data_IF_805772139711
#
_entry.id   IF_805772139711
#
_cell.length_a   1.000
_cell.length_b   1.000
_cell.length_c   1.000
_cell.angle_alpha   90.00
_cell.angle_beta   90.00
_cell.angle_gamma   90.00
#
_symmetry.space_group_name_H-M   'P 1'
#
loop_
_entity.id
_entity.type
_entity.pdbx_description
1 polymer ?
#
# COMPACT_ATOMS: atom_id res chain seq x y z
N UNK A 1 18.10 -29.62 23.99
CA UNK A 1 18.79 -30.30 24.48
C UNK A 1 18.41 -30.95 25.48
N UNK A 2 18.01 -32.93 25.62
CA UNK A 2 17.77 -33.53 26.42
C UNK A 2 18.51 -33.80 27.42
N UNK A 3 18.25 -33.79 28.78
CA UNK A 3 19.04 -34.07 29.77
C UNK A 3 19.29 -35.76 30.01
N UNK A 4 20.42 -36.12 29.79
CA UNK A 4 20.85 -37.43 30.00
C UNK A 4 21.35 -38.02 31.03
N UNK A 5 20.70 -38.15 32.13
CA UNK A 5 21.50 -39.23 33.53
C UNK A 5 22.48 -40.21 33.63
N UNK A 6 23.99 -39.96 33.77
CA UNK A 6 24.63 -40.90 33.26
C UNK A 6 25.40 -41.29 34.57
N UNK A 7 25.67 -42.67 34.76
CA UNK A 7 26.10 -42.88 36.16
C UNK A 7 27.67 -42.51 36.54
N UNK A 8 28.67 -41.73 37.17
CA UNK A 8 29.95 -41.44 36.96
C UNK A 8 30.67 -42.89 37.14
N UNK A 9 31.92 -42.67 36.36
CA UNK A 9 32.65 -43.98 36.11
C UNK A 9 33.82 -42.94 35.53
N UNK A 10 35.02 -44.01 36.14
CA UNK A 10 36.24 -43.27 36.06
C UNK A 10 37.14 -42.84 35.01
N UNK A 11 36.38 -43.34 33.59
CA UNK A 11 36.52 -42.91 32.31
C UNK A 11 34.88 -43.01 31.78
N UNK A 12 34.40 -41.37 31.21
CA UNK A 12 33.21 -41.94 30.93
C UNK A 12 33.48 -40.89 29.01
N UNK A 13 32.48 -41.98 28.43
CA UNK A 13 32.55 -41.83 26.56
C UNK A 13 31.00 -41.43 27.10
N UNK A 14 30.63 -39.69 26.87
CA UNK A 14 28.86 -39.46 26.35
C UNK A 14 28.96 -38.99 25.25
N UNK A 15 28.20 -39.81 24.49
CA UNK A 15 27.54 -39.37 23.55
C UNK A 15 26.62 -38.55 23.06
N UNK A 16 26.04 -37.35 22.92
CA UNK A 16 25.29 -36.54 23.10
C UNK A 16 24.81 -36.75 21.48
N UNK A 17 22.76 -36.54 21.95
CA UNK A 17 22.02 -37.25 20.74
C UNK A 17 22.00 -35.47 20.46
N UNK A 18 22.04 -34.93 19.24
CA UNK A 18 21.12 -34.14 18.93
C UNK A 18 20.27 -33.94 18.75
N UNK A 19 19.70 -33.08 19.26
CA UNK A 19 17.71 -32.89 19.51
C UNK A 19 17.39 -31.91 18.44
N UNK A 20 17.90 -32.52 17.38
CA UNK A 20 17.34 -32.04 15.92
C UNK A 20 16.05 -32.95 15.79
N UNK A 21 14.64 -32.38 16.79
CA UNK A 21 13.02 -32.41 15.98
C UNK A 21 14.06 -31.71 14.73
N UNK A 22 13.89 -32.06 13.89
CA UNK A 22 13.56 -31.22 12.78
C UNK A 22 11.84 -31.31 12.15
N UNK A 23 10.84 -30.18 12.88
CA UNK A 23 10.04 -30.11 13.06
C UNK A 23 9.49 -29.58 11.05
N UNK A 24 9.00 -30.57 10.83
CA UNK A 24 8.91 -30.62 9.26
C UNK A 24 7.81 -29.60 8.91
N UNK A 25 8.26 -28.22 8.54
CA UNK A 25 7.31 -26.80 8.42
C UNK A 25 6.35 -27.76 7.09
N UNK A 26 4.91 -28.13 7.51
CA UNK A 26 4.14 -28.25 6.65
C UNK A 26 3.57 -27.03 5.72
N UNK A 27 3.86 -27.38 4.53
CA UNK A 27 3.41 -26.01 3.36
C UNK A 27 2.13 -26.29 2.84
N UNK A 28 1.16 -25.42 2.75
CA UNK A 28 0.43 -25.35 1.97
C UNK A 28 0.58 -25.04 0.38
N UNK A 29 0.10 -26.09 -0.50
CA UNK A 29 0.75 -25.48 -1.65
C UNK A 29 -1.01 -25.86 -2.64
N UNK A 30 -1.07 -25.76 -4.15
CA UNK A 30 -2.21 -25.49 -4.41
C UNK A 30 -3.17 -26.31 -4.34
N UNK A 31 -3.03 -27.61 -4.33
CA UNK A 31 -3.85 -28.92 -3.96
C UNK A 31 -3.78 -29.81 -2.64
N UNK A 32 -3.22 -29.31 -1.63
CA UNK A 32 -2.78 -30.43 -0.59
C UNK A 32 -1.44 -29.66 0.48
N UNK A 33 -1.32 -30.02 1.14
CA UNK A 33 -0.20 -29.96 1.91
C UNK A 33 1.13 -30.97 1.78
N UNK A 34 2.34 -30.37 1.16
CA UNK A 34 3.19 -30.55 1.38
C UNK A 34 4.84 -30.49 2.61
N UNK A 35 5.66 -31.03 2.58
CA UNK A 35 6.59 -30.96 3.60
C UNK A 35 7.25 -29.95 2.56
N UNK A 36 8.21 -28.29 3.68
CA UNK A 36 9.39 -27.38 3.01
C UNK A 36 10.12 -27.66 2.19
N UNK A 37 10.78 -29.27 2.66
CA UNK A 37 11.85 -30.06 2.14
C UNK A 37 11.47 -30.62 1.15
N UNK A 38 10.50 -30.78 0.57
CA UNK A 38 9.65 -31.68 -0.93
C UNK A 38 9.76 -30.92 -1.65
N UNK A 39 9.27 -29.15 -1.18
CA UNK A 39 8.98 -28.43 -2.14
C UNK A 39 10.48 -27.87 -2.66
N UNK A 40 10.83 -28.20 -3.90
CA UNK A 40 11.55 -27.67 -4.95
C UNK A 40 11.61 -26.17 -5.31
N UNK A 41 10.65 -25.24 -5.37
CA UNK A 41 9.85 -23.77 -5.40
C UNK A 41 10.08 -22.80 -4.42
N UNK A 42 10.57 -21.53 -4.66
CA UNK A 42 10.37 -20.36 -3.97
C UNK A 42 9.60 -20.52 -3.06
N UNK A 43 8.51 -20.78 -2.05
CA UNK A 43 7.80 -19.96 -1.16
C UNK A 43 8.24 -19.43 -0.12
N UNK A 44 7.77 -19.17 0.76
CA UNK A 44 7.49 -18.15 1.84
C UNK A 44 6.14 -18.16 2.63
N UNK A 45 6.30 -18.61 3.90
CA UNK A 45 4.84 -18.92 4.24
C UNK A 45 4.96 -17.91 5.99
N UNK A 46 4.25 -16.94 5.95
CA UNK A 46 3.40 -16.40 7.05
C UNK A 46 2.34 -16.89 8.22
N UNK A 47 2.95 -17.16 9.18
CA UNK A 47 2.16 -17.89 10.46
C UNK A 47 1.37 -17.11 10.72
N UNK A 48 -0.32 -17.42 11.36
CA UNK A 48 -1.08 -16.11 12.05
C UNK A 48 -0.39 -15.60 13.31
N UNK A 49 0.78 -16.05 14.18
CA UNK A 49 1.22 -15.51 14.97
C UNK A 49 1.94 -14.16 14.60
N UNK A 50 2.30 -14.26 13.87
CA UNK A 50 3.34 -12.68 12.98
C UNK A 50 2.07 -11.90 12.14
N UNK A 51 1.64 -12.12 11.58
CA UNK A 51 0.41 -11.36 11.13
C UNK A 51 -0.59 -10.54 12.70
N UNK A 52 -0.30 -11.71 13.74
CA UNK A 52 -1.70 -10.77 14.51
C UNK A 52 -0.49 -10.05 15.60
N UNK A 53 0.76 -10.12 16.18
CA UNK A 53 1.66 -8.78 16.41
C UNK A 53 1.73 -7.80 15.91
N UNK A 54 1.84 -7.11 14.46
CA UNK A 54 1.66 -6.49 13.81
C UNK A 54 0.29 -5.05 13.92
N UNK A 55 -0.92 -5.77 14.19
CA UNK A 55 -1.89 -5.48 14.16
C UNK A 55 -2.69 -4.35 13.14
N UNK A 56 -1.96 -5.18 11.79
CA UNK A 56 -2.86 -4.57 11.02
C UNK A 56 -4.42 -4.93 10.47
N UNK A 57 -5.04 -3.98 9.67
CA UNK A 57 -6.30 -4.10 9.65
C UNK A 57 -6.69 -4.99 8.11
N UNK A 58 -5.72 -4.78 7.32
CA UNK A 58 -5.78 -5.58 5.59
C UNK A 58 -4.50 -6.23 5.99
N UNK A 59 -4.53 -7.57 5.34
CA UNK A 59 -3.99 -8.59 4.86
C UNK A 59 -2.85 -8.45 3.96
N UNK A 60 -2.50 -7.27 3.02
CA UNK A 60 -2.17 -6.84 2.27
C UNK A 60 -0.95 -6.09 2.73
N UNK A 61 -1.22 -4.87 3.64
CA UNK A 61 -0.01 -4.54 4.66
C UNK A 61 0.62 -5.46 5.68
N UNK A 62 0.04 -6.91 6.03
CA UNK A 62 0.78 -7.69 7.02
C UNK A 62 2.01 -8.44 6.07
N UNK A 63 1.86 -8.49 4.79
CA UNK A 63 3.28 -9.01 3.68
C UNK A 63 4.11 -8.13 4.04
N UNK A 64 4.16 -6.81 4.00
CA UNK A 64 4.72 -5.66 4.24
C UNK A 64 5.92 -6.09 5.11
N UNK A 65 7.40 -6.16 3.96
CA UNK A 65 8.36 -6.35 4.83
C UNK A 65 8.70 -7.38 5.33
N UNK A 66 7.47 -8.57 5.26
CA UNK A 66 7.75 -10.08 6.24
C UNK A 66 8.33 -10.74 4.84
N UNK A 67 8.08 -10.80 3.44
CA UNK A 67 8.82 -12.15 2.39
C UNK A 67 9.68 -11.05 1.48
N UNK A 68 10.48 -11.68 1.30
CA UNK A 68 11.82 -11.13 0.58
C UNK A 68 11.38 -11.47 -1.03
N UNK A 69 11.29 -10.54 -1.87
CA UNK A 69 10.72 -10.39 -3.09
C UNK A 69 9.05 -9.70 -3.45
N UNK A 70 8.05 -9.58 -2.25
CA UNK A 70 6.79 -9.10 -1.90
C UNK A 70 7.61 -7.51 -1.93
N UNK A 71 6.85 -6.80 -2.74
CA UNK A 71 6.81 -4.74 -2.47
C UNK A 71 5.30 -4.90 -1.71
N UNK A 72 4.80 -4.08 -1.42
CA UNK A 72 3.79 -3.43 -0.84
C UNK A 72 3.66 -2.32 -0.75
N UNK A 73 3.34 -1.58 -1.49
CA UNK A 73 2.82 -0.23 -2.09
C UNK A 73 1.54 0.48 -1.03
N UNK A 74 2.15 1.95 -0.14
CA UNK A 74 0.31 2.22 0.33
C UNK A 74 0.22 3.36 -0.40
N UNK A 75 -1.04 3.39 -1.50
CA UNK A 75 -0.94 4.78 -2.45
C UNK A 75 -1.45 5.98 -0.98
N UNK A 76 -2.29 5.46 -0.18
CA UNK A 76 -3.02 6.45 0.27
C UNK A 76 -2.51 6.38 1.99
N UNK A 77 -2.66 7.22 2.86
CA UNK A 77 -3.16 6.83 4.09
C UNK A 77 -4.79 7.17 4.34
N UNK A 78 -5.60 6.62 3.90
CA UNK A 78 -7.17 6.29 4.64
C UNK A 78 -7.20 4.80 5.01
N UNK A 79 -7.80 4.76 5.68
CA UNK A 79 -8.56 3.72 6.27
C UNK A 79 -8.78 2.81 5.85
N UNK A 80 -8.94 1.57 5.82
CA UNK A 80 -9.70 0.87 5.62
C UNK A 80 -9.14 0.36 3.68
N UNK A 81 -8.16 1.03 3.28
CA UNK A 81 -7.35 1.04 1.79
C UNK A 81 -6.77 0.02 2.06
N UNK A 82 -6.53 -1.18 1.19
CA UNK A 82 -5.23 -1.98 1.03
C UNK A 82 -4.15 -1.39 0.34
N UNK A 83 -3.11 -1.79 1.01
CA UNK A 83 -2.08 -1.94 -0.07
C UNK A 83 -1.82 -2.87 -1.34
N UNK A 84 -1.16 -1.79 -2.60
CA UNK A 84 -0.60 -2.72 -3.66
C UNK A 84 -0.25 -3.83 -3.39
N UNK A 85 0.23 -4.96 -4.05
CA UNK A 85 1.08 -6.13 -3.83
C UNK A 85 1.59 -6.30 -4.71
N UNK A 86 3.07 -6.05 -5.10
CA UNK A 86 3.48 -6.96 -6.36
C UNK A 86 4.56 -7.68 -5.93
N UNK A 87 4.70 -9.46 -6.76
CA UNK A 87 5.86 -9.73 -6.60
C UNK A 87 6.89 -10.15 -7.52
N UNK A 88 7.91 -9.66 -7.43
CA UNK A 88 9.02 -9.99 -8.16
C UNK A 88 9.13 -7.96 -8.78
N UNK A 89 8.34 -7.14 -8.97
CA UNK A 89 7.99 -6.31 -9.44
C UNK A 89 7.01 -6.02 -10.36
N UNK A 90 7.32 -5.37 -11.49
CA UNK A 90 6.10 -4.97 -12.48
C UNK A 90 6.47 -6.26 -13.49
N UNK A 91 5.68 -6.92 -14.10
CA UNK A 91 5.51 -8.28 -15.15
C UNK A 91 5.54 -7.14 -16.71
N UNK A 92 4.60 -6.60 -16.52
CA UNK A 92 3.38 -5.75 -17.75
C UNK A 92 3.55 -4.66 -17.80
N UNK A 93 3.39 -3.59 -18.49
CA UNK A 93 2.86 -2.31 -18.87
C UNK A 93 1.30 -1.83 -19.08
N UNK A 94 0.92 -3.19 -19.42
CA UNK A 94 -0.41 -2.61 -20.04
C UNK A 94 -1.60 -3.95 -19.34
N UNK A 95 -0.92 -4.93 -18.73
CA UNK A 95 -1.64 -5.44 -17.87
C UNK A 95 -1.85 -5.18 -16.62
N UNK A 96 -2.76 -6.06 -15.86
CA UNK A 96 -2.80 -5.98 -14.20
C UNK A 96 -1.41 -6.68 -13.93
N UNK A 97 -0.81 -6.34 -12.65
CA UNK A 97 0.62 -6.58 -12.11
C UNK A 97 0.41 -7.00 -10.49
N UNK A 98 -1.28 -7.40 -10.55
CA UNK A 98 -1.47 -7.86 -9.21
C UNK A 98 -1.43 -9.14 -8.82
N UNK A 99 -0.82 -9.80 -8.05
CA UNK A 99 -1.00 -11.65 -7.76
C UNK A 99 -2.06 -12.06 -7.52
N UNK A 100 -2.56 -13.41 -7.88
CA UNK A 100 -2.80 -14.02 -8.12
C UNK A 100 -3.38 -14.11 -6.07
N UNK A 101 -4.90 -14.03 -5.40
CA UNK A 101 -4.97 -14.39 -4.15
C UNK A 101 -5.97 -15.90 -4.21
N UNK A 102 -5.48 -16.77 -3.61
CA UNK A 102 -6.54 -18.41 -3.58
C UNK A 102 -6.82 -18.18 -2.02
N UNK A 103 -7.88 -18.06 -1.88
CA UNK A 103 -8.38 -18.88 -0.43
C UNK A 103 -9.25 -20.27 -0.34
N UNK A 104 -8.18 -20.59 0.81
CA UNK A 104 -8.54 -22.06 0.74
C UNK A 104 -8.99 -22.77 -0.81
N UNK A 105 -7.98 -22.87 -1.33
CA UNK A 105 -7.83 -23.55 -2.59
C UNK A 105 -8.77 -22.76 -3.73
N UNK A 106 -9.32 -21.77 -3.75
CA UNK A 106 -10.38 -21.21 -4.63
C UNK A 106 -9.59 -20.13 -4.58
N UNK A 107 -9.43 -19.47 -6.18
CA UNK A 107 -9.16 -18.85 -6.76
C UNK A 107 -10.53 -16.97 -6.33
N UNK A 108 -9.51 -16.14 -5.81
CA UNK A 108 -10.61 -14.94 -5.06
C UNK A 108 -10.23 -13.87 -6.16
N UNK A 109 -11.72 -14.02 -6.58
CA UNK A 109 -11.35 -12.19 -7.84
C UNK A 109 -11.51 -10.77 -6.64
N UNK A 110 -12.43 -11.23 -5.78
CA UNK A 110 -12.39 -10.40 -4.86
C UNK A 110 -11.57 -8.88 -4.24
N UNK A 111 -11.61 -8.00 -3.11
CA UNK A 111 -10.53 -7.25 -2.74
C UNK A 111 -10.27 -7.99 -1.38
N UNK A 112 -9.07 -8.16 -1.20
CA UNK A 112 -8.67 -8.96 -0.33
C UNK A 112 -8.36 -7.83 1.31
N UNK A 113 -8.89 -7.08 1.27
CA UNK A 113 -9.18 -6.46 2.52
C UNK A 113 -10.21 -6.47 2.81
N UNK A 114 -11.31 -7.05 2.04
CA UNK A 114 -12.41 -7.48 2.60
C UNK A 114 -12.43 -9.14 3.81
N UNK A 115 -11.22 -9.57 3.79
CA UNK A 115 -10.79 -10.74 4.70
C UNK A 115 -10.33 -10.60 6.17
N UNK A 116 -10.91 -10.65 7.34
CA UNK A 116 -10.47 -10.56 8.07
C UNK A 116 -8.80 -11.08 8.80
N UNK A 117 -8.11 -10.35 9.05
CA UNK A 117 -6.30 -11.08 8.87
C UNK A 117 -6.55 -11.92 10.44
N UNK A 118 -7.30 -11.58 11.41
CA UNK A 118 -7.92 -12.83 12.13
C UNK A 118 -8.44 -14.13 11.79
N UNK A 119 -9.03 -14.07 11.14
CA UNK A 119 -9.29 -15.37 10.30
C UNK A 119 -8.49 -16.44 9.63
N UNK A 120 -7.26 -15.90 9.51
CA UNK A 120 -6.37 -16.22 8.84
C UNK A 120 -5.08 -16.82 9.73
N UNK A 121 -4.84 -18.50 9.33
CA UNK A 121 -3.78 -19.06 9.70
C UNK A 121 -2.92 -18.92 9.22
N UNK A 122 -2.23 -19.01 8.08
CA UNK A 122 -0.93 -18.45 6.87
C UNK A 122 -1.02 -17.88 5.96
N UNK A 123 -0.15 -17.54 5.67
CA UNK A 123 -0.14 -16.79 4.25
C UNK A 123 1.08 -17.23 3.58
N UNK A 124 1.16 -18.44 2.68
CA UNK A 124 1.89 -18.37 1.32
C UNK A 124 1.96 -17.81 0.27
N UNK A 125 3.57 -17.42 -0.06
CA UNK A 125 3.62 -16.25 -1.11
C UNK A 125 4.38 -17.31 -2.19
N UNK A 126 3.75 -18.07 -3.34
CA UNK A 126 4.46 -18.03 -4.28
C UNK A 126 5.48 -17.40 -5.21
N UNK A 127 6.63 -17.39 -5.19
CA UNK A 127 7.32 -16.68 -6.08
C UNK A 127 7.92 -17.44 -7.78
N UNK A 128 7.91 -18.30 -7.68
CA UNK A 128 8.32 -19.42 -8.65
C UNK A 128 7.18 -19.72 -9.73
N UNK A 129 7.99 -19.14 -10.93
CA UNK A 129 7.16 -19.70 -12.23
C UNK A 129 6.51 -21.78 -11.81
N UNK A 130 7.25 -22.23 -11.95
CA UNK A 130 6.76 -23.70 -11.48
C UNK A 130 5.78 -23.77 -10.24
N UNK A 131 5.92 -23.31 -9.33
CA UNK A 131 4.94 -23.07 -8.48
C UNK A 131 3.33 -22.40 -8.89
N UNK A 132 3.85 -21.30 -9.89
CA UNK A 132 2.62 -20.95 -10.18
C UNK A 132 1.89 -21.30 -11.07
N UNK A 133 2.50 -22.60 -12.05
CA UNK A 133 2.17 -22.95 -13.52
C UNK A 133 0.91 -23.79 -13.12
N UNK A 134 0.49 -24.34 -11.97
CA UNK A 134 -0.78 -25.01 -11.31
C UNK A 134 -1.93 -24.20 -11.59
N UNK A 135 -1.27 -22.70 -11.87
CA UNK A 135 -2.77 -21.81 -11.98
C UNK A 135 -3.03 -20.92 -12.99
N UNK A 136 -1.86 -21.54 -13.90
CA UNK A 136 -1.67 -21.04 -15.11
C UNK A 136 -1.58 -19.67 -15.20
N UNK A 137 -2.24 -18.91 -16.70
CA UNK A 137 -1.92 -17.39 -17.09
C UNK A 137 -2.52 -16.46 -15.57
N UNK A 138 -3.20 -16.63 -15.11
CA UNK A 138 -3.51 -15.82 -13.98
C UNK A 138 -2.71 -16.05 -12.68
N UNK A 139 -1.90 -16.82 -12.97
CA UNK A 139 -0.72 -16.94 -11.77
C UNK A 139 0.69 -16.55 -12.26
N UNK A 140 0.72 -15.72 -13.20
CA UNK A 140 1.94 -15.32 -13.60
C UNK A 140 2.76 -13.83 -13.06
N UNK A 141 2.04 -13.53 -12.43
CA UNK A 141 2.21 -12.34 -11.11
C UNK A 141 2.62 -12.62 -9.80
N UNK A 142 2.80 -14.15 -9.82
CA UNK A 142 2.79 -15.09 -8.83
C UNK A 142 1.28 -15.21 -7.69
N UNK A 143 1.54 -15.95 -6.84
CA UNK A 143 -0.19 -16.31 -6.36
C UNK A 143 0.38 -16.02 -4.68
N UNK A 144 -0.48 -15.96 -3.97
CA UNK A 144 -0.77 -15.95 -2.69
C UNK A 144 -2.05 -16.57 -2.37
N UNK A 145 -1.62 -17.61 -1.28
CA UNK A 145 -2.68 -18.56 -0.60
C UNK A 145 -2.96 -18.02 0.51
N UNK A 146 -3.81 -17.63 1.14
CA UNK A 146 -4.42 -17.61 2.15
C UNK A 146 -5.05 -18.56 2.71
N UNK A 147 -5.06 -19.72 3.81
CA UNK A 147 -5.51 -20.13 4.61
C UNK A 147 -6.17 -19.88 5.39
N UNK A 148 -7.41 -20.14 5.77
CA UNK A 148 -8.37 -19.70 6.78
C UNK A 148 -8.05 -20.39 8.06
N UNK A 149 -8.36 -19.91 9.36
CA UNK A 149 -8.80 -20.75 10.25
C UNK A 149 -9.67 -21.88 10.07
N UNK A 150 -9.98 -23.33 10.23
CA UNK A 150 -10.59 -24.20 10.53
C UNK A 150 -11.70 -24.01 12.25
N UNK A 151 -12.14 -24.75 11.94
CA UNK A 151 -13.07 -25.17 13.58
C UNK A 151 -12.36 -26.42 14.03
N UNK A 152 -11.87 -26.40 14.72
CA UNK A 152 -11.25 -27.48 15.83
C UNK A 152 -12.67 -27.93 16.84
N UNK A 153 -12.31 -29.69 16.80
CA UNK A 153 -13.25 -30.75 17.50
C UNK A 153 -12.73 -30.63 18.94
N UNK A 154 -13.72 -29.91 19.82
CA UNK A 154 -13.04 -29.51 21.47
C UNK A 154 -13.94 -29.16 22.38
N UNK A 155 -13.47 -28.09 23.21
CA UNK A 155 -14.13 -26.91 23.81
C UNK A 155 -14.03 -25.88 23.06
N UNK A 156 -15.41 -25.37 23.10
CA UNK A 156 -15.82 -23.96 22.19
C UNK A 156 -14.54 -22.77 23.10
N UNK A 157 -13.84 -21.96 22.38
CA UNK A 157 -13.13 -20.96 23.07
C UNK A 157 -13.42 -20.08 22.35
N UNK A 158 -13.61 -19.17 23.30
CA UNK A 158 -14.04 -17.76 22.79
C UNK A 158 -13.03 -16.58 23.24
N UNK A 159 -12.47 -16.48 21.67
CA UNK A 159 -11.62 -14.83 21.86
C UNK A 159 -11.98 -13.83 21.38
N UNK A 160 -11.81 -12.62 22.41
CA UNK A 160 -12.25 -11.28 21.76
C UNK A 160 -11.44 -10.50 21.65
N UNK A 161 -10.48 -9.86 20.25
CA UNK A 161 -9.75 -8.98 20.10
C UNK A 161 -10.79 -7.57 20.11
N UNK A 162 -10.52 -6.83 20.85
CA UNK A 162 -10.93 -4.98 20.55
C UNK A 162 -9.64 -4.15 20.19
N UNK A 163 -9.83 -3.71 19.31
CA UNK A 163 -8.99 -2.39 19.10
C UNK A 163 -8.92 -1.24 18.77
N UNK A 164 -8.19 -0.17 19.60
CA UNK A 164 -8.86 1.46 18.91
C UNK A 164 -7.39 2.03 18.72
N UNK A 165 -8.13 2.57 17.62
CA UNK A 165 -6.84 3.68 16.80
C UNK A 165 -7.27 4.88 16.03
N UNK A 166 -6.48 5.73 16.54
CA UNK A 166 -7.02 7.22 15.44
C UNK A 166 -6.00 7.39 14.76
N UNK A 167 -6.25 7.95 13.20
CA UNK A 167 -5.32 8.38 12.74
C UNK A 167 -5.53 9.67 12.14
N UNK A 168 -4.33 10.56 12.26
CA UNK A 168 -4.57 12.06 12.20
C UNK A 168 -3.73 11.64 10.69
N UNK A 169 -3.50 12.86 10.13
CA UNK A 169 -3.03 13.08 9.11
C UNK A 169 -1.26 13.45 9.49
N UNK A 170 -0.30 13.09 9.30
CA UNK A 170 0.50 13.33 9.34
C UNK A 170 1.55 14.62 9.30
N UNK A 171 0.97 15.11 7.71
CA UNK A 171 1.64 16.47 7.19
C UNK A 171 0.31 17.57 7.25
N UNK A 172 1.07 19.16 8.09
CA UNK A 172 -0.06 19.62 7.98
C UNK A 172 -0.33 20.09 6.41
N UNK A 173 -1.82 20.76 6.95
CA UNK A 173 -2.51 21.22 5.47
C UNK A 173 -1.22 22.46 4.78
N UNK A 174 -1.40 22.95 3.23
CA UNK A 174 -0.51 23.76 3.14
C UNK A 174 -1.70 24.67 2.87
N UNK A 175 -0.97 25.66 3.14
CA UNK A 175 -1.66 27.02 3.41
C UNK A 175 -2.60 27.39 1.96
N UNK A 176 -3.75 27.20 2.22
CA UNK A 176 -4.74 27.52 1.21
C UNK A 176 -5.27 28.94 0.99
N UNK A 177 -5.27 29.37 0.06
CA UNK A 177 -5.86 30.75 -0.20
C UNK A 177 -7.71 30.53 0.11
N UNK A 178 -7.74 31.18 1.40
CA UNK A 178 -9.43 31.08 1.62
C UNK A 178 -10.06 32.41 1.31
N UNK A 179 -9.25 33.25 0.72
CA UNK A 179 -10.19 34.55 0.12
C UNK A 179 -10.18 34.21 -1.37
N UNK A 180 -11.31 35.28 -1.76
CA UNK A 180 -11.37 35.06 -3.21
C UNK A 180 -10.27 36.16 -4.12
N UNK A 181 -9.77 37.10 -2.77
CA UNK A 181 -9.11 38.53 -3.36
C UNK A 181 -7.75 38.04 -3.77
N UNK A 182 -7.03 37.17 -2.79
CA UNK A 182 -5.74 36.45 -2.22
C UNK A 182 -5.55 35.51 -3.95
N UNK A 183 -6.66 34.83 -4.10
CA UNK A 183 -6.81 33.92 -5.33
C UNK A 183 -6.16 34.88 -6.48
N UNK A 184 -7.37 35.60 -7.04
CA UNK A 184 -6.99 36.85 -8.08
C UNK A 184 -5.70 37.35 -8.25
N UNK A 185 -5.01 38.07 -6.87
CA UNK A 185 -4.07 38.62 -6.63
C UNK A 185 -3.04 37.60 -7.20
N UNK A 186 -2.84 36.20 -6.52
CA UNK A 186 -1.94 35.55 -6.94
C UNK A 186 -2.01 35.29 -8.19
N UNK A 187 -3.30 34.75 -8.44
CA UNK A 187 -3.76 34.29 -9.96
C UNK A 187 -3.06 35.61 -11.13
N UNK A 188 -3.55 36.89 -10.48
CA UNK A 188 -2.90 37.82 -11.67
C UNK A 188 -1.23 38.35 -11.90
N UNK A 189 -0.79 37.66 -10.30
CA UNK A 189 0.85 37.81 -10.50
C UNK A 189 1.34 36.66 -11.42
N UNK A 190 0.66 35.65 -11.19
CA UNK A 190 1.31 34.72 -11.91
C UNK A 190 1.41 34.82 -13.57
N UNK A 191 0.24 35.65 -13.81
CA UNK A 191 0.18 36.06 -15.36
C UNK A 191 1.17 36.99 -16.21
N UNK A 192 1.19 38.04 -14.82
CA UNK A 192 1.78 39.23 -15.29
C UNK A 192 3.72 38.80 -15.03
N UNK A 193 3.59 37.31 -14.55
CA UNK A 193 4.81 37.23 -14.79
C UNK A 193 5.34 36.24 -16.08
N UNK A 194 4.30 35.51 -16.24
CA UNK A 194 4.33 35.00 -17.43
C UNK A 194 4.44 35.76 -18.78
N UNK A 195 3.01 36.63 -18.36
CA UNK A 195 2.70 37.65 -20.09
C UNK A 195 4.04 38.65 -20.28
N UNK A 196 4.11 39.19 -18.88
CA UNK A 196 5.00 40.36 -19.44
C UNK A 196 6.02 40.25 -18.26
N UNK A 197 6.97 39.09 -17.66
CA UNK A 197 7.82 39.02 -16.93
C UNK A 197 8.05 39.56 -15.79
N UNK A 198 7.11 40.02 -14.95
CA UNK A 198 6.92 40.60 -13.75
C UNK A 198 6.81 42.43 -13.53
N UNK A 199 6.45 42.91 -14.74
CA UNK A 199 6.52 44.35 -15.28
C UNK A 199 5.22 44.68 -15.72
N UNK A 200 4.28 45.45 -14.99
CA UNK A 200 2.86 45.77 -15.52
C UNK A 200 3.00 46.50 -16.33
N UNK A 201 4.00 47.39 -16.60
CA UNK A 201 4.27 48.33 -17.65
C UNK A 201 4.83 48.20 -19.02
N UNK A 202 5.29 46.36 -18.92
CA UNK A 202 5.96 46.25 -20.02
C UNK A 202 5.05 46.10 -21.21
N UNK A 203 5.32 46.99 -22.51
CA UNK A 203 4.97 46.64 -23.15
C UNK A 203 4.71 45.34 -24.26
N UNK A 204 3.83 44.70 -24.63
CA UNK A 204 3.83 43.65 -24.97
C UNK A 204 3.46 43.26 -26.63
N UNK A 205 3.47 42.77 -27.45
CA UNK A 205 3.85 42.47 -28.90
C UNK A 205 2.27 43.22 -29.67
N UNK A 206 1.20 43.51 -28.83
CA UNK A 206 0.46 43.53 -29.16
C UNK A 206 -0.33 44.85 -28.87
N UNK A 207 0.59 45.76 -28.45
CA UNK A 207 0.68 46.68 -27.67
C UNK A 207 -0.15 47.55 -26.91
N UNK A 208 -0.57 46.32 -25.87
CA UNK A 208 -0.90 46.76 -24.55
C UNK A 208 -0.01 46.48 -23.83
N UNK A 209 -0.22 47.54 -22.36
CA UNK A 209 0.67 46.94 -21.23
C UNK A 209 0.72 45.82 -20.63
N UNK A 210 1.55 45.20 -20.16
CA UNK A 210 1.39 43.79 -19.20
C UNK A 210 0.13 44.08 -18.30
N UNK A 211 -0.15 44.77 -17.62
CA UNK A 211 -1.50 45.32 -16.60
C UNK A 211 -3.01 45.37 -18.26
N UNK A 212 -2.68 46.27 -18.94
CA UNK A 212 -4.31 46.24 -19.42
C UNK A 212 -4.13 44.69 -20.11
N UNK A 213 -3.28 43.88 -20.62
CA UNK A 213 -3.66 42.80 -21.46
C UNK A 213 -4.19 41.80 -19.91
N UNK A 214 -3.50 41.34 -18.76
CA UNK A 214 -4.07 40.50 -18.46
C UNK A 214 -5.50 41.19 -17.53
N UNK A 215 -5.69 41.95 -17.59
CA UNK A 215 -7.25 42.83 -16.81
C UNK A 215 -8.25 42.79 -18.55
N UNK A 216 -7.58 42.90 -19.25
CA UNK A 216 -8.72 41.88 -20.36
C UNK A 216 -9.04 40.23 -20.33
N UNK A 217 -8.34 39.86 -19.41
CA UNK A 217 -8.32 38.47 -20.11
C UNK A 217 -8.48 38.06 -18.50
N UNK A 218 -8.56 39.24 -17.43
CA UNK A 218 -9.40 38.52 -16.31
C UNK A 218 -10.72 38.91 -15.86
N UNK A 219 -10.71 40.08 -16.41
CA UNK A 219 -12.39 40.89 -16.10
C UNK A 219 -13.14 41.25 -17.34
N UNK A 220 -12.67 40.90 -18.06
CA UNK A 220 -13.43 40.82 -19.81
C UNK A 220 -14.75 39.79 -19.64
N UNK A 221 -16.05 40.33 -20.30
CA UNK A 221 -17.05 39.51 -20.80
C UNK A 221 -16.71 38.39 -21.09
N UNK A 222 -15.28 38.32 -22.08
CA UNK A 222 -15.30 36.93 -22.51
C UNK A 222 -14.20 36.05 -21.91
N UNK A 223 -13.87 37.13 -20.59
CA UNK A 223 -12.56 35.80 -20.29
C UNK A 223 -13.17 35.30 -18.95
N UNK A 224 -12.67 35.57 -17.55
CA UNK A 224 -13.34 34.95 -16.47
C UNK A 224 -14.63 35.36 -16.11
N UNK A 225 -15.30 36.41 -16.49
CA UNK A 225 -16.74 36.97 -16.68
C UNK A 225 -16.67 37.87 -15.08
N UNK A 226 -15.76 38.39 -14.61
CA UNK A 226 -15.82 39.12 -13.69
C UNK A 226 -15.79 40.47 -13.88
N UNK A 227 -16.20 41.64 -13.15
CA UNK A 227 -16.78 42.98 -14.08
C UNK A 227 -15.23 44.14 -13.85
N UNK A 228 -15.40 44.43 -14.85
CA UNK A 228 -14.24 45.25 -15.17
C UNK A 228 -13.89 46.33 -14.06
N UNK A 229 -13.12 46.34 -12.82
CA UNK A 229 -13.24 47.03 -11.98
C UNK A 229 -11.62 48.03 -13.03
N UNK A 230 -11.96 49.01 -13.06
CA UNK A 230 -10.85 50.06 -14.11
C UNK A 230 -9.92 50.39 -13.26
N UNK A 231 -9.73 50.05 -11.63
CA UNK A 231 -8.30 50.60 -10.90
C UNK A 231 -7.06 50.47 -11.42
N UNK A 232 -5.98 50.84 -11.22
CA UNK A 232 -4.95 50.98 -11.31
C UNK A 232 -3.70 50.05 -10.92
N UNK A 233 -4.66 49.51 -9.63
CA UNK A 233 -4.12 48.91 -8.67
C UNK A 233 -4.98 47.90 -7.62
N UNK A 234 -4.22 46.56 -7.86
CA UNK A 234 -4.69 45.44 -7.57
C UNK A 234 -5.15 45.48 -6.01
N UNK A 235 -4.42 46.03 -5.09
CA UNK A 235 -4.68 46.25 -4.26
C UNK A 235 -6.10 46.67 -3.55
N UNK A 236 -6.61 47.75 -3.97
CA UNK A 236 -8.06 47.64 -4.70
C UNK A 236 -9.09 47.09 -4.95
N UNK A 237 -8.99 46.25 -5.32
CA UNK A 237 -10.04 45.43 -6.23
C UNK A 237 -10.72 44.45 -4.86
N UNK A 238 -11.55 45.42 -4.58
CA UNK A 238 -13.14 44.70 -3.44
C UNK A 238 -13.88 44.34 -4.47
N UNK A 239 -13.60 42.40 -4.26
CA UNK A 239 -15.21 41.78 -4.77
C UNK A 239 -16.12 41.75 -4.09
N UNK A 240 -16.74 42.44 -4.14
CA UNK A 240 -18.29 42.80 -3.39
C UNK A 240 -18.71 41.62 -4.00
N UNK A 241 -19.11 40.61 -2.54
CA UNK A 241 -20.09 39.56 -2.50
C UNK A 241 -21.96 40.16 -3.00
#
# INVERSE_FOLDING_TARGET
MQTQEVAIKPTMKVTMKSDAEMLDEVMVVAYGTAKKSQFTGSASTIKADKIAERQVSNISNALSGQVAGVQTTSGNGQPGTGSTVRIRGVGSLSASNNPLYVVDGVPYDGDISAINSQDIESLTVLKDAASNALYGARGANGVILVTTKKGATGKATVNLDAKWGTNRRGVSNYDVMTSSQEYVENYYTAMLNGYAGGDPNRVLSNGMTGNQYINSLLFSKDGLGYPVYTVPNLSLIHISE
#
